data_IF_145415305816
#
_entry.id   IF_145415305816
#
_cell.length_a   1.000
_cell.length_b   1.000
_cell.length_c   1.000
_cell.angle_alpha   90.00
_cell.angle_beta   90.00
_cell.angle_gamma   90.00
#
_symmetry.space_group_name_H-M   'P 1'
#
loop_
_entity.id
_entity.type
_entity.pdbx_description
1 polymer ?
#
# COMPACT_ATOMS: atom_id res chain seq x y z
N UNK A 1 -20.93 -23.77 11.77
CA UNK A 1 -20.05 -22.74 10.92
C UNK A 1 -19.83 -23.10 9.86
N UNK A 2 -19.78 -22.42 8.81
CA UNK A 2 -19.16 -22.68 7.37
C UNK A 2 -18.44 -21.21 7.15
N UNK A 3 -17.75 -21.35 5.86
CA UNK A 3 -16.81 -20.43 4.82
C UNK A 3 -17.44 -19.27 5.00
N UNK A 4 -19.27 -19.69 4.30
CA UNK A 4 -20.02 -18.62 4.08
C UNK A 4 -20.35 -17.59 4.90
N UNK A 5 -21.00 -18.11 6.14
CA UNK A 5 -20.94 -17.41 8.05
C UNK A 5 -19.62 -16.35 8.03
N UNK A 6 -18.03 -17.09 7.65
CA UNK A 6 -17.58 -16.30 7.65
C UNK A 6 -17.09 -14.98 6.79
N UNK A 7 -17.54 -15.07 5.42
CA UNK A 7 -17.68 -14.03 4.71
C UNK A 7 -18.63 -13.11 4.53
N UNK A 8 -19.65 -13.54 5.49
CA UNK A 8 -20.98 -12.66 5.59
C UNK A 8 -20.65 -11.35 7.16
N UNK A 9 -19.61 -12.19 8.10
CA UNK A 9 -19.07 -12.04 8.91
C UNK A 9 -18.43 -11.20 8.86
N UNK A 10 -17.14 -10.74 7.95
CA UNK A 10 -16.39 -10.23 6.88
C UNK A 10 -16.80 -8.80 6.70
N UNK A 11 -18.38 -9.37 5.58
CA UNK A 11 -18.64 -8.44 5.04
C UNK A 11 -19.16 -7.29 5.86
N UNK A 12 -19.75 -8.01 6.44
CA UNK A 12 -20.76 -6.82 8.19
C UNK A 12 -19.84 -6.23 8.66
N UNK A 13 -18.78 -6.69 8.60
CA UNK A 13 -17.83 -6.03 9.69
C UNK A 13 -17.10 -4.74 9.24
N UNK A 14 -16.45 -5.04 7.76
CA UNK A 14 -16.33 -4.08 6.93
C UNK A 14 -17.29 -2.63 6.96
N UNK A 15 -18.58 -2.90 6.44
CA UNK A 15 -19.70 -2.27 5.88
C UNK A 15 -20.59 -1.66 6.99
N UNK A 16 -19.87 -1.76 8.26
CA UNK A 16 -20.70 -1.80 9.37
C UNK A 16 -22.47 -1.14 9.35
N UNK A 17 -23.10 -2.43 8.59
CA UNK A 17 -24.45 -1.85 8.34
C UNK A 17 -24.81 -3.42 7.40
N UNK A 18 -25.78 -4.19 8.25
CA UNK A 18 -26.31 -5.25 7.19
C UNK A 18 -26.62 -5.17 5.79
N UNK A 19 -27.22 -3.90 5.86
CA UNK A 19 -28.18 -3.75 4.36
C UNK A 19 -26.73 -3.38 3.36
N UNK A 20 -26.27 -2.98 3.79
CA UNK A 20 -24.64 -2.60 3.13
C UNK A 20 -23.87 -3.65 2.86
N UNK A 21 -23.61 -4.46 3.42
CA UNK A 21 -23.11 -5.97 3.47
C UNK A 21 -24.18 -6.53 2.61
N UNK A 22 -24.94 -7.03 2.50
CA UNK A 22 -25.85 -7.60 2.04
C UNK A 22 -26.22 -7.09 0.24
N UNK A 23 -26.23 -5.97 0.29
CA UNK A 23 -26.19 -5.34 -0.78
C UNK A 23 -25.00 -5.91 -2.12
N UNK A 24 -23.81 -5.40 -1.59
CA UNK A 24 -22.71 -5.98 -1.68
C UNK A 24 -22.22 -7.23 -2.30
N UNK A 25 -23.09 -7.68 -1.93
CA UNK A 25 -23.05 -9.77 -1.72
C UNK A 25 -24.34 -9.96 -2.57
N UNK A 26 -25.13 -9.48 -3.24
CA UNK A 26 -26.25 -9.59 -3.80
C UNK A 26 -27.36 -10.64 -2.80
N UNK A 27 -27.47 -10.31 -1.95
CA UNK A 27 -28.18 -11.07 -0.83
C UNK A 27 -28.95 -10.18 0.13
N UNK A 28 -30.39 -10.54 0.38
CA UNK A 28 -31.35 -9.91 1.44
C UNK A 28 -30.24 -9.85 2.29
N UNK A 29 -30.96 -8.56 2.82
CA UNK A 29 -30.52 -8.03 4.08
C UNK A 29 -30.95 -9.06 5.47
N UNK A 30 -32.19 -9.83 5.56
CA UNK A 30 -32.47 -11.02 6.49
C UNK A 30 -32.41 -11.91 6.34
N UNK A 31 -31.28 -12.55 5.51
CA UNK A 31 -30.16 -13.73 5.03
C UNK A 31 -28.98 -13.14 5.88
N UNK A 32 -28.32 -12.28 6.03
CA UNK A 32 -27.15 -11.85 6.76
C UNK A 32 -27.21 -11.97 8.04
N UNK A 33 -28.17 -11.20 8.39
CA UNK A 33 -29.06 -11.12 9.92
C UNK A 33 -28.67 -12.55 10.45
N UNK A 34 -29.91 -13.19 9.98
CA UNK A 34 -29.92 -14.71 10.36
C UNK A 34 -28.91 -15.99 10.21
N UNK A 35 -27.94 -15.67 9.29
CA UNK A 35 -26.54 -16.24 9.55
C UNK A 35 -25.80 -16.12 10.52
N UNK A 36 -25.72 -14.72 10.83
CA UNK A 36 -25.03 -14.23 11.69
C UNK A 36 -25.35 -14.81 13.00
N UNK A 37 -26.27 -14.38 13.31
CA UNK A 37 -27.38 -14.66 14.60
C UNK A 37 -27.13 -16.11 15.26
N UNK A 38 -27.07 -17.32 13.90
CA UNK A 38 -27.04 -18.64 14.06
C UNK A 38 -25.28 -18.77 14.34
N UNK A 39 -24.80 -17.72 13.76
CA UNK A 39 -23.05 -17.89 13.87
C UNK A 39 -22.81 -17.74 15.52
N UNK A 40 -23.23 -16.40 16.02
CA UNK A 40 -23.54 -15.82 17.28
C UNK A 40 -24.31 -17.30 18.29
N UNK A 41 -24.74 -18.03 18.08
CA UNK A 41 -25.58 -19.01 18.66
C UNK A 41 -24.26 -20.04 18.65
N UNK A 42 -24.15 -20.50 17.96
CA UNK A 42 -22.99 -21.52 17.63
C UNK A 42 -21.87 -21.25 18.35
N UNK A 43 -21.22 -19.51 18.44
CA UNK A 43 -19.93 -19.30 19.28
C UNK A 43 -20.18 -19.19 20.70
N UNK A 44 -21.60 -18.85 21.11
CA UNK A 44 -22.17 -18.75 22.70
C UNK A 44 -21.75 -17.30 22.99
N UNK A 45 -21.45 -16.10 21.82
CA UNK A 45 -21.15 -15.04 22.18
C UNK A 45 -21.43 -13.84 20.67
N UNK A 46 -22.29 -13.12 21.10
CA UNK A 46 -22.35 -11.87 20.22
C UNK A 46 -20.96 -11.28 19.85
N UNK A 47 -21.53 -11.52 18.31
CA UNK A 47 -20.30 -10.70 17.29
C UNK A 47 -20.21 -9.47 16.79
N UNK A 48 -21.64 -8.93 17.20
CA UNK A 48 -22.24 -7.56 16.54
C UNK A 48 -22.82 -6.93 18.05
N UNK A 49 -22.53 -5.39 18.29
CA UNK A 49 -23.87 -4.87 19.17
C UNK A 49 -24.45 -4.25 17.81
N UNK A 50 -25.62 -3.53 18.23
CA UNK A 50 -26.09 -2.25 17.40
C UNK A 50 -26.35 -1.55 17.82
N UNK A 51 -25.96 -0.01 17.18
CA UNK A 51 -26.15 1.08 17.40
C UNK A 51 -27.16 1.70 16.60
N UNK A 52 -27.50 3.16 17.02
CA UNK A 52 -28.14 4.17 15.87
C UNK A 52 -27.86 4.40 14.65
N UNK A 53 -26.28 4.14 14.35
CA UNK A 53 -24.98 4.47 13.23
C UNK A 53 -25.26 3.07 12.60
N UNK A 54 -25.54 1.88 13.42
CA UNK A 54 -25.51 0.74 12.05
C UNK A 54 -25.01 -0.45 13.23
N UNK A 55 -24.07 -1.71 12.43
CA UNK A 55 -23.32 -2.48 13.39
C UNK A 55 -22.23 -2.70 13.58
N UNK A 56 -21.65 -2.92 15.12
CA UNK A 56 -20.23 -2.37 15.14
C UNK A 56 -19.91 -3.83 15.82
N UNK A 57 -18.73 -4.09 15.61
CA UNK A 57 -17.97 -5.36 16.41
C UNK A 57 -17.97 -5.43 17.74
N UNK A 58 -18.16 -6.45 18.72
CA UNK A 58 -17.78 -6.68 20.17
C UNK A 58 -16.65 -6.93 20.19
N UNK A 59 -15.72 -6.55 21.34
CA UNK A 59 -14.80 -6.95 21.64
C UNK A 59 -14.24 -8.43 21.12
N UNK A 60 -15.07 -9.39 21.66
CA UNK A 60 -15.47 -10.95 21.07
C UNK A 60 -15.42 -10.75 19.92
N UNK A 61 -16.31 -10.16 18.67
CA UNK A 61 -15.83 -9.66 17.60
C UNK A 61 -14.63 -9.63 16.66
N UNK A 62 -14.20 -8.17 17.61
CA UNK A 62 -12.76 -7.85 16.95
C UNK A 62 -11.75 -8.97 17.00
N UNK A 63 -11.68 -9.50 18.31
CA UNK A 63 -10.49 -10.59 18.82
C UNK A 63 -10.42 -11.89 17.41
N UNK A 64 -11.91 -12.07 16.61
CA UNK A 64 -11.95 -13.07 15.98
C UNK A 64 -11.35 -12.65 14.29
N UNK A 65 -11.87 -11.36 14.10
CA UNK A 65 -11.78 -11.27 13.01
C UNK A 65 -10.29 -11.01 12.18
N UNK A 66 -9.34 -11.56 13.28
CA UNK A 66 -7.99 -12.11 12.46
C UNK A 66 -7.89 -13.02 11.92
N UNK A 67 -8.37 -14.22 12.53
CA UNK A 67 -8.62 -15.35 12.17
C UNK A 67 -9.20 -15.80 11.25
N UNK A 68 -10.86 -14.87 11.30
CA UNK A 68 -11.65 -15.00 10.10
C UNK A 68 -11.01 -14.34 8.85
N UNK A 69 -10.39 -13.48 8.71
CA UNK A 69 -9.48 -13.12 7.66
C UNK A 69 -8.44 -13.99 7.32
N UNK A 70 -8.07 -14.37 7.80
CA UNK A 70 -6.64 -15.57 7.93
C UNK A 70 -7.16 -16.85 7.46
N UNK A 71 -8.01 -17.44 7.44
CA UNK A 71 -9.15 -18.52 7.05
C UNK A 71 -9.82 -18.27 5.97
N UNK A 72 -10.40 -17.14 5.60
CA UNK A 72 -10.96 -16.83 4.19
C UNK A 72 -9.47 -16.25 3.09
N UNK A 73 -8.86 -15.87 3.43
CA UNK A 73 -7.48 -15.57 2.86
C UNK A 73 -6.96 -17.51 1.90
N UNK A 74 -6.78 -18.14 3.16
CA UNK A 74 -6.77 -19.72 2.90
C UNK A 74 -7.38 -20.58 2.27
N UNK A 75 -8.78 -19.72 2.44
CA UNK A 75 -9.85 -20.62 1.06
C UNK A 75 -9.77 -20.45 0.05
N UNK A 76 -9.67 -18.58 0.13
CA UNK A 76 -9.25 -18.43 -1.41
C UNK A 76 -7.65 -19.24 -1.81
N UNK A 77 -6.99 -19.28 -0.99
CA UNK A 77 -5.81 -19.60 -1.60
C UNK A 77 -5.86 -21.01 -2.07
N UNK A 78 -6.70 -22.31 -1.69
CA UNK A 78 -7.27 -23.41 -1.98
C UNK A 78 -7.89 -23.32 -3.35
N UNK A 79 -8.83 -22.39 -3.50
CA UNK A 79 -9.76 -22.40 -4.72
C UNK A 79 -8.69 -21.75 -5.93
N UNK A 80 -7.47 -21.03 -5.50
CA UNK A 80 -6.88 -20.99 -6.64
C UNK A 80 -5.80 -22.01 -7.11
N UNK A 81 -5.37 -22.55 -5.85
CA UNK A 81 -4.79 -23.87 -6.32
C UNK A 81 -5.42 -25.11 -6.87
N UNK A 82 -6.69 -25.11 -6.57
CA UNK A 82 -7.63 -26.15 -7.19
C UNK A 82 -7.72 -25.91 -8.62
N UNK A 83 -7.48 -24.57 -8.80
CA UNK A 83 -7.88 -23.97 -10.58
C UNK A 83 -6.39 -23.96 -11.25
N UNK A 84 -5.30 -24.10 -10.51
CA UNK A 84 -3.68 -24.15 -11.16
C UNK A 84 -3.29 -25.65 -11.06
N UNK A 85 -3.48 -26.53 -11.93
CA UNK A 85 -3.22 -27.84 -11.99
C UNK A 85 -1.35 -27.57 -12.84
N UNK A 86 -0.83 -27.46 -11.68
CA UNK A 86 0.93 -27.36 -11.89
C UNK A 86 1.76 -26.45 -12.72
N UNK A 87 1.81 -25.15 -13.02
CA UNK A 87 2.22 -24.64 -13.70
C UNK A 87 3.10 -23.28 -13.23
N UNK A 88 1.92 -22.59 -12.68
CA UNK A 88 2.25 -21.32 -12.17
C UNK A 88 2.34 -20.47 -13.15
N UNK A 89 1.94 -20.69 -14.49
CA UNK A 89 1.86 -20.02 -15.57
C UNK A 89 0.26 -19.01 -16.03
N UNK A 90 -0.49 -19.62 -14.63
CA UNK A 90 -1.78 -18.81 -14.67
C UNK A 90 -2.18 -18.58 -12.73
N UNK A 91 -2.23 -17.23 -12.83
CA UNK A 91 -2.53 -16.89 -11.48
C UNK A 91 -3.13 -15.47 -10.87
N UNK A 92 -2.93 -15.28 -9.57
CA UNK A 92 -2.80 -13.68 -9.52
C UNK A 92 -2.11 -12.98 -8.39
N UNK A 93 -1.65 -11.79 -8.79
CA UNK A 93 -0.59 -11.48 -7.59
C UNK A 93 -1.02 -10.20 -6.90
N UNK A 94 -1.49 -9.75 -5.55
CA UNK A 94 -1.60 -8.68 -5.20
C UNK A 94 -0.57 -8.08 -4.54
N UNK A 95 -0.18 -6.69 -5.44
CA UNK A 95 0.88 -5.65 -5.42
C UNK A 95 0.47 -4.73 -4.28
N UNK A 96 1.23 -4.73 -3.26
CA UNK A 96 0.82 -3.23 -2.39
C UNK A 96 1.83 -2.59 -2.90
N UNK A 97 1.49 -0.78 -2.85
CA UNK A 97 2.53 -0.09 -3.10
C UNK A 97 2.24 1.40 -2.30
N UNK A 98 3.77 1.51 -1.59
CA UNK A 98 3.38 3.21 -0.92
C UNK A 98 3.26 4.52 -2.10
N UNK A 99 4.37 4.30 -2.73
CA UNK A 99 4.04 5.17 -3.55
C UNK A 99 3.51 5.16 -5.47
N UNK A 100 2.81 6.11 -5.93
CA UNK A 100 1.88 5.30 -6.89
C UNK A 100 3.33 4.97 -8.08
N UNK A 101 2.93 3.95 -8.50
CA UNK A 101 3.66 3.19 -9.61
C UNK A 101 3.85 4.14 -11.26
N UNK A 102 4.42 5.42 -11.16
CA UNK A 102 4.05 5.95 -12.33
C UNK A 102 5.26 6.88 -12.94
N UNK A 103 6.69 5.66 -12.98
CA UNK A 103 7.99 6.26 -13.17
C UNK A 103 8.72 4.64 -13.94
N UNK A 104 9.92 5.46 -14.53
CA UNK A 104 10.77 3.98 -14.66
C UNK A 104 11.56 3.90 -13.20
N UNK A 105 12.17 2.80 -13.03
CA UNK A 105 12.18 1.25 -13.82
C UNK A 105 11.18 0.21 -13.69
N UNK A 106 10.21 1.02 -12.61
CA UNK A 106 9.01 0.17 -12.06
C UNK A 106 7.58 -0.08 -13.60
N UNK A 107 7.57 0.45 -13.75
CA UNK A 107 6.92 0.01 -15.85
C UNK A 107 7.18 -0.52 -16.14
N UNK A 108 8.93 -0.90 -16.67
CA UNK A 108 9.59 -1.50 -17.51
C UNK A 108 9.47 -3.26 -16.43
N UNK A 109 9.70 -3.03 -15.39
CA UNK A 109 9.61 -4.43 -14.77
C UNK A 109 8.21 -4.84 -15.01
N UNK A 110 7.02 -4.27 -14.91
CA UNK A 110 6.02 -4.64 -14.95
C UNK A 110 5.23 -5.07 -16.22
N UNK A 111 5.93 -3.97 -17.25
CA UNK A 111 5.59 -4.60 -18.71
C UNK A 111 6.08 -5.93 -19.06
N UNK A 112 7.88 -5.95 -18.50
CA UNK A 112 7.94 -7.19 -19.06
C UNK A 112 7.62 -8.55 -18.58
N UNK A 113 7.15 -8.08 -17.06
CA UNK A 113 6.74 -9.26 -16.46
C UNK A 113 5.29 -10.07 -17.08
N UNK A 114 4.49 -8.96 -17.33
CA UNK A 114 3.19 -9.06 -18.43
C UNK A 114 3.91 -9.54 -19.94
N UNK A 115 4.66 -9.52 -20.09
CA UNK A 115 5.23 -9.47 -21.86
C UNK A 115 5.48 -11.81 -21.79
N UNK A 116 6.52 -11.59 -20.60
CA UNK A 116 6.62 -12.89 -20.29
C UNK A 116 5.32 -14.01 -19.71
N UNK A 117 4.49 -13.57 -18.58
CA UNK A 117 3.51 -14.01 -17.92
C UNK A 117 1.87 -13.80 -18.01
N UNK A 118 1.32 -13.40 -19.21
CA UNK A 118 0.15 -12.58 -19.92
C UNK A 118 -0.72 -13.46 -19.17
N UNK A 119 -1.17 -14.56 -18.48
CA UNK A 119 -1.94 -15.49 -17.78
C UNK A 119 -2.03 -15.06 -16.34
N UNK A 120 -1.24 -13.85 -15.95
CA UNK A 120 -0.93 -14.01 -14.88
C UNK A 120 -1.87 -12.96 -14.41
N UNK A 121 -2.63 -12.84 -13.31
CA UNK A 121 -3.18 -11.16 -13.07
C UNK A 121 -2.39 -10.38 -12.35
N UNK A 122 -2.21 -9.25 -12.54
CA UNK A 122 -1.36 -8.20 -11.73
C UNK A 122 -2.87 -7.37 -11.08
N UNK A 123 -2.85 -7.16 -9.44
CA UNK A 123 -3.51 -6.13 -9.20
C UNK A 123 -2.83 -5.18 -8.05
N UNK A 124 -3.07 -3.73 -8.09
CA UNK A 124 -2.54 -3.06 -7.17
C UNK A 124 -2.91 -1.98 -6.00
N UNK A 125 -3.07 -2.28 -4.82
CA UNK A 125 -3.35 -1.66 -3.85
C UNK A 125 -2.37 -0.52 -3.08
N UNK A 126 -3.19 0.79 -3.33
CA UNK A 126 -1.90 1.74 -2.58
C UNK A 126 -2.20 1.67 -1.00
N UNK A 127 -1.40 1.78 -0.24
CA UNK A 127 -1.55 2.08 0.66
C UNK A 127 -0.29 2.31 2.12
N UNK A 128 -0.88 2.07 2.92
CA UNK A 128 0.95 2.49 3.81
C UNK A 128 1.18 1.65 4.53
N UNK A 129 2.67 1.86 4.54
CA UNK A 129 3.58 0.59 5.14
C UNK A 129 3.09 -0.23 6.28
N UNK A 130 2.92 0.30 7.36
CA UNK A 130 1.93 -0.76 8.63
C UNK A 130 1.11 -1.75 7.68
N UNK A 131 0.00 -0.82 7.26
CA UNK A 131 -1.00 -1.69 6.43
C UNK A 131 -0.86 -2.60 5.20
N UNK A 132 0.34 -2.53 4.76
CA UNK A 132 0.74 -3.38 4.07
C UNK A 132 1.36 -4.35 4.50
N UNK A 133 2.50 -4.58 5.43
CA UNK A 133 2.79 -5.34 7.05
C UNK A 133 1.69 -5.96 7.42
N UNK A 134 0.66 -5.56 7.94
CA UNK A 134 -0.62 -6.81 8.24
C UNK A 134 -1.32 -7.42 7.14
N UNK A 135 -1.21 -6.79 6.13
CA UNK A 135 -2.22 -7.27 4.77
C UNK A 135 -1.20 -8.18 4.10
N UNK A 136 0.19 -8.41 4.17
CA UNK A 136 1.17 -9.47 4.07
C UNK A 136 0.88 -10.47 5.03
N UNK A 137 0.70 -10.15 6.52
CA UNK A 137 0.76 -11.23 7.01
C UNK A 137 -0.82 -12.09 6.70
N UNK A 138 -2.02 -11.08 6.74
CA UNK A 138 -3.02 -11.79 6.77
C UNK A 138 -3.48 -12.58 5.45
N UNK A 139 -2.57 -12.64 4.26
CA UNK A 139 -2.09 -13.53 2.70
C UNK A 139 -3.25 -12.25 2.38
N UNK A 140 -3.48 -11.42 2.43
CA UNK A 140 -4.47 -10.16 1.72
C UNK A 140 -3.82 -9.69 0.76
N UNK A 141 -2.34 -9.70 0.56
CA UNK A 141 -0.94 -9.02 -0.24
C UNK A 141 -0.31 -10.16 -0.07
N UNK A 142 0.15 -10.10 -1.61
CA UNK A 142 1.20 -11.27 -2.00
C UNK A 142 2.21 -10.82 -2.33
N UNK A 143 2.46 -9.30 -2.78
CA UNK A 143 4.27 -8.47 -2.44
C UNK A 143 3.95 -7.25 -2.13
N UNK A 144 5.01 -6.59 -1.84
CA UNK A 144 4.50 -5.24 -1.43
C UNK A 144 6.01 -4.06 -1.77
N UNK A 145 6.16 -3.25 -2.24
CA UNK A 145 6.98 -2.27 -2.45
C UNK A 145 6.75 -0.82 -1.60
N UNK A 146 8.00 -1.36 -0.36
CA UNK A 146 8.34 -0.72 0.37
C UNK A 146 9.47 0.71 0.33
N UNK A 147 9.75 1.52 1.33
CA UNK A 147 11.01 1.94 1.73
C UNK A 147 12.16 1.77 2.41
N UNK A 148 13.43 1.33 2.40
CA UNK A 148 14.01 0.91 3.32
C UNK A 148 13.99 1.49 4.71
N UNK A 149 13.76 2.18 5.01
CA UNK A 149 13.09 3.28 5.89
C UNK A 149 12.46 2.50 7.31
N UNK A 150 11.27 1.21 6.88
CA UNK A 150 10.22 0.81 7.57
C UNK A 150 10.70 -0.63 7.45
N UNK A 151 11.32 -1.00 9.05
CA UNK A 151 11.18 -2.70 8.99
C UNK A 151 10.12 -3.28 8.76
N UNK A 152 9.57 -4.12 7.75
CA UNK A 152 8.44 -5.03 7.47
C UNK A 152 8.48 -6.46 8.43
N UNK A 153 8.78 -6.21 9.58
CA UNK A 153 8.53 -7.52 10.56
C UNK A 153 9.30 -8.81 10.43
N UNK A 154 8.56 -9.99 9.83
CA UNK A 154 9.22 -10.97 9.67
C UNK A 154 9.00 -11.27 7.95
N UNK A 155 8.67 -10.25 6.92
CA UNK A 155 8.73 -10.55 5.78
C UNK A 155 9.89 -10.55 5.47
N UNK A 156 9.93 -11.12 4.29
CA UNK A 156 11.70 -11.11 3.13
C UNK A 156 11.47 -9.90 2.66
N UNK A 157 12.76 -9.15 2.26
CA UNK A 157 13.01 -8.18 1.35
C UNK A 157 14.24 -8.22 0.28
N UNK A 158 14.13 -7.79 -0.84
CA UNK A 158 14.80 -7.46 -1.33
C UNK A 158 15.31 -6.25 -2.08
N UNK A 159 16.37 -5.33 -1.87
CA UNK A 159 16.01 -4.05 -2.78
C UNK A 159 15.93 -4.51 -4.46
N UNK A 160 15.18 -3.08 -4.78
CA UNK A 160 14.59 -3.43 -6.31
C UNK A 160 15.38 -2.50 -7.36
N UNK A 161 15.29 -0.79 -6.59
CA UNK A 161 15.88 0.13 -7.76
C UNK A 161 15.94 1.43 -6.11
N UNK A 162 16.72 2.26 -7.13
CA UNK A 162 16.81 3.29 -6.39
C UNK A 162 16.07 4.82 -6.93
N UNK A 163 15.15 5.28 -6.02
CA UNK A 163 14.60 6.71 -6.72
C UNK A 163 15.44 7.87 -6.10
N UNK A 164 15.72 9.04 -6.94
CA UNK A 164 16.18 10.14 -6.24
C UNK A 164 14.96 11.14 -5.82
N UNK A 165 15.26 11.66 -4.98
CA UNK A 165 14.10 12.83 -4.55
C UNK A 165 14.69 13.91 -5.44
N UNK A 166 13.27 14.63 -5.47
CA UNK A 166 13.65 16.11 -5.96
C UNK A 166 12.35 17.01 -5.06
N UNK A 167 13.31 18.24 -5.18
CA UNK A 167 12.12 19.17 -4.43
C UNK A 167 10.86 20.08 -5.24
N UNK A 168 9.78 19.78 -4.59
CA UNK A 168 8.33 20.25 -5.60
C UNK A 168 8.20 21.39 -4.88
N UNK A 169 8.29 22.54 -5.56
CA UNK A 169 8.25 23.84 -4.99
C UNK A 169 7.36 24.44 -6.24
N UNK A 170 6.43 25.67 -5.84
CA UNK A 170 5.28 26.34 -6.07
C UNK A 170 6.23 27.15 -7.55
N UNK A 171 5.58 27.29 -8.66
CA UNK A 171 6.15 28.10 -9.90
C UNK A 171 6.77 29.05 -9.59
N UNK A 172 6.44 30.08 -8.77
CA UNK A 172 6.41 31.45 -8.78
C UNK A 172 7.72 31.51 -7.37
N UNK A 173 7.99 30.05 -6.59
CA UNK A 173 9.18 30.34 -5.33
C UNK A 173 10.13 30.76 -6.03
N UNK A 174 11.33 31.30 -5.04
CA UNK A 174 12.40 31.60 -5.39
C UNK A 174 13.28 30.65 -5.78
N UNK A 175 13.35 29.43 -5.31
CA UNK A 175 13.88 28.09 -5.52
C UNK A 175 13.34 27.61 -6.94
N UNK A 176 12.62 27.87 -7.84
CA UNK A 176 11.76 27.39 -8.90
C UNK A 176 13.19 28.12 -10.10
N UNK A 177 13.47 29.43 -9.75
CA UNK A 177 14.51 29.95 -10.59
C UNK A 177 16.00 28.82 -10.38
N UNK A 178 16.19 27.88 -9.87
CA UNK A 178 17.18 27.30 -9.23
C UNK A 178 17.71 25.78 -10.70
N UNK A 179 18.41 25.85 -10.73
CA UNK A 179 18.93 24.40 -11.49
C UNK A 179 18.85 23.08 -10.51
N UNK A 180 19.87 22.96 -9.33
CA UNK A 180 18.90 22.41 -8.53
C UNK A 180 19.23 23.38 -6.90
N UNK A 181 18.67 22.39 -5.85
CA UNK A 181 18.88 22.82 -4.51
C UNK A 181 19.72 22.17 -3.65
N UNK A 182 20.31 22.58 -2.72
CA UNK A 182 20.29 21.70 -1.51
C UNK A 182 19.35 21.57 -0.19
N UNK A 183 20.02 20.90 0.32
CA UNK A 183 19.20 20.50 1.99
C UNK A 183 19.07 21.94 2.59
N UNK A 184 20.13 22.42 2.58
CA UNK A 184 20.53 23.82 3.53
C UNK A 184 19.42 24.97 2.67
N UNK A 185 18.57 24.71 1.24
CA UNK A 185 18.22 25.90 0.88
C UNK A 185 16.66 25.56 1.45
N UNK A 186 16.22 24.10 1.44
CA UNK A 186 14.70 23.73 1.83
C UNK A 186 15.03 23.81 3.61
N UNK A 187 15.66 24.23 4.68
CA UNK A 187 15.51 24.02 5.97
C UNK A 187 14.21 24.76 6.70
N UNK A 188 14.23 25.84 5.86
CA UNK A 188 13.59 27.13 6.55
C UNK A 188 12.20 27.17 5.98
N UNK A 189 11.84 25.92 5.25
CA UNK A 189 10.89 25.66 4.63
C UNK A 189 9.55 25.11 5.22
N UNK A 190 8.17 25.55 4.70
CA UNK A 190 7.12 24.87 5.07
C UNK A 190 7.06 23.65 4.52
N UNK A 191 7.47 22.17 5.21
CA UNK A 191 6.93 21.17 4.31
C UNK A 191 5.63 20.30 4.23
N UNK A 192 4.83 19.97 3.25
CA UNK A 192 3.92 19.79 3.24
C UNK A 192 3.81 18.30 3.26
N UNK A 193 3.70 17.04 3.88
CA UNK A 193 3.87 15.71 4.21
C UNK A 193 2.35 15.14 4.18
N UNK A 194 2.65 13.97 3.42
CA UNK A 194 1.49 12.98 3.80
C UNK A 194 1.56 11.95 4.35
N UNK A 195 0.37 12.17 5.11
CA UNK A 195 0.26 11.31 6.87
C UNK A 195 -1.18 10.85 6.49
N UNK A 196 -1.42 9.41 6.42
CA UNK A 196 -2.21 8.73 6.57
C UNK A 196 -2.87 8.04 7.80
N UNK A 197 -2.34 7.88 8.44
CA UNK A 197 -2.06 6.94 9.76
C UNK A 197 -1.34 7.95 10.85
N UNK A 198 -1.09 7.45 12.39
CA UNK A 198 0.16 7.82 12.89
C UNK A 198 1.36 7.54 13.00
N UNK A 199 1.32 6.71 11.74
CA UNK A 199 2.86 6.80 11.49
C UNK A 199 3.84 7.73 11.20
N UNK A 200 4.71 7.68 12.33
CA UNK A 200 5.58 8.89 12.06
C UNK A 200 6.92 8.66 10.64
N UNK A 201 6.96 7.59 10.39
CA UNK A 201 8.10 7.17 9.78
C UNK A 201 8.14 8.48 8.74
N UNK A 202 7.09 9.19 7.99
CA UNK A 202 7.63 10.14 7.02
C UNK A 202 8.62 11.37 7.31
N UNK A 203 7.87 11.62 8.76
CA UNK A 203 8.35 13.11 9.48
C UNK A 203 9.76 12.20 10.09
N UNK A 204 10.19 11.30 10.41
CA UNK A 204 11.46 10.93 10.42
C UNK A 204 12.05 10.60 9.30
N UNK A 205 11.84 10.21 8.03
CA UNK A 205 12.33 10.24 6.95
C UNK A 205 12.89 11.58 6.41
N UNK A 206 12.10 12.89 7.10
CA UNK A 206 12.03 14.29 6.56
C UNK A 206 13.25 15.15 7.52
N UNK A 207 13.02 14.24 8.82
CA UNK A 207 14.06 15.21 9.99
C UNK A 207 15.68 14.25 9.67
N UNK A 208 15.62 13.16 9.19
CA UNK A 208 16.92 12.88 8.99
C UNK A 208 17.68 13.30 7.65
N UNK A 209 17.01 13.95 6.69
CA UNK A 209 17.18 14.35 5.41
C UNK A 209 17.83 16.13 5.80
N UNK A 210 16.91 16.48 7.15
CA UNK A 210 16.80 17.91 6.59
C UNK A 210 16.95 18.76 8.14
N UNK A 211 17.00 17.82 8.86
CA UNK A 211 17.08 18.24 10.49
C UNK A 211 16.06 18.39 11.30
N UNK A 212 16.44 18.42 12.71
CA UNK A 212 15.01 18.33 13.48
C UNK A 212 14.24 19.43 13.35
N UNK A 213 14.66 20.53 13.25
CA UNK A 213 13.90 22.16 12.87
C UNK A 213 13.09 22.47 11.97
N UNK A 214 12.60 21.00 11.32
CA UNK A 214 11.70 21.23 10.10
C UNK A 214 10.77 21.37 10.54
N UNK A 215 9.67 22.21 9.77
CA UNK A 215 8.37 22.59 9.94
C UNK A 215 7.38 21.44 9.16
N UNK A 216 6.57 21.38 9.70
CA UNK A 216 5.75 20.15 8.95
C UNK A 216 4.43 20.60 8.76
N UNK A 217 3.44 20.78 7.81
CA UNK A 217 2.15 20.38 7.93
C UNK A 217 1.49 19.12 7.12
N UNK A 218 1.34 18.15 8.08
CA UNK A 218 0.66 16.89 7.37
C UNK A 218 -0.58 17.56 7.35
N UNK A 219 -0.93 16.03 6.59
CA UNK A 219 -2.43 16.04 5.30
C UNK A 219 -2.49 14.33 4.85
N UNK A 220 -3.80 13.94 5.40
CA UNK A 220 -4.73 12.46 5.14
C UNK A 220 -4.62 12.84 4.27
N UNK A 221 -4.18 12.81 3.01
CA UNK A 221 -4.14 12.69 1.06
C UNK A 221 -3.68 12.64 0.60
N UNK A 222 -3.78 12.62 -1.14
CA UNK A 222 -3.17 11.81 -1.82
C UNK A 222 -1.76 12.77 -2.28
N UNK A 223 -0.90 11.99 -2.72
CA UNK A 223 0.40 12.95 -3.02
C UNK A 223 -0.11 14.06 -4.28
N UNK A 224 -1.16 14.11 -5.07
CA UNK A 224 -2.03 15.00 -6.15
C UNK A 224 -2.19 15.61 -5.65
N UNK A 225 -2.69 15.31 -3.86
CA UNK A 225 -3.58 16.74 -3.66
C UNK A 225 -2.52 17.71 -2.55
N UNK A 226 -1.42 16.83 -2.47
CA UNK A 226 -0.36 17.25 -1.54
C UNK A 226 0.12 18.25 -2.44
N UNK A 227 0.29 17.99 -3.51
CA UNK A 227 0.76 18.90 -4.87
C UNK A 227 -0.13 20.00 -5.65
N UNK A 228 -1.17 20.00 -5.34
CA UNK A 228 -2.26 21.05 -5.48
C UNK A 228 -2.01 21.92 -4.56
N UNK A 229 -2.15 21.65 -3.18
CA UNK A 229 -1.49 22.80 -1.99
C UNK A 229 -0.08 23.39 -2.33
N UNK A 230 0.75 22.40 -2.69
CA UNK A 230 2.21 23.68 -3.19
C UNK A 230 2.28 23.80 -4.44
N UNK A 231 1.12 23.90 -5.33
CA UNK A 231 0.77 24.66 -6.40
C UNK A 231 0.09 25.83 -6.01
N UNK A 232 -0.72 26.14 -5.11
CA UNK A 232 -1.58 26.97 -4.13
C UNK A 232 -0.63 27.90 -3.55
N UNK A 233 0.84 27.89 -3.17
CA UNK A 233 1.73 28.37 -2.15
C UNK A 233 1.63 27.62 -0.75
N UNK A 234 1.15 27.07 -0.21
CA UNK A 234 1.17 26.19 0.98
C UNK A 234 2.12 26.00 1.60
N UNK A 235 2.98 25.81 0.98
CA UNK A 235 4.48 25.22 1.34
C UNK A 235 5.40 24.23 0.03
N UNK A 236 6.45 23.80 0.83
CA UNK A 236 6.96 22.30 -0.17
C UNK A 236 7.06 20.76 0.19
N UNK A 237 7.35 20.17 -0.85
CA UNK A 237 7.13 18.95 -0.78
C UNK A 237 8.22 18.28 -1.13
N UNK A 238 8.85 16.95 -1.06
CA UNK A 238 10.05 16.14 -1.38
C UNK A 238 8.97 15.30 -2.10
N UNK A 239 9.70 14.45 -3.44
CA UNK A 239 8.89 14.09 -4.53
C UNK A 239 9.81 12.64 -5.18
N UNK A 240 9.77 11.97 -5.62
CA UNK A 240 10.80 11.04 -6.15
C UNK A 240 10.96 11.81 -7.81
N UNK A 241 11.50 11.38 -8.49
CA UNK A 241 11.98 11.44 -9.77
C UNK A 241 11.04 10.89 -10.79
N UNK A 242 10.62 9.99 -10.32
CA UNK A 242 9.13 9.34 -11.02
C UNK A 242 7.92 9.74 -10.88
N UNK A 243 7.92 10.88 -9.54
CA UNK A 243 6.30 11.61 -9.13
C UNK A 243 6.56 12.49 -10.33
N UNK A 244 8.24 13.31 -10.71
CA UNK A 244 8.40 14.41 -11.29
C UNK A 244 8.08 14.47 -12.57
N UNK A 245 8.26 12.99 -13.25
CA UNK A 245 7.73 12.83 -14.58
C UNK A 245 7.08 13.21 -14.99
N UNK A 246 5.63 12.97 -14.08
CA UNK A 246 4.42 13.71 -14.31
C UNK A 246 4.37 15.34 -14.30
N UNK A 247 4.14 15.98 -15.10
CA UNK A 247 3.28 17.36 -15.25
C UNK A 247 2.73 17.78 -14.36
N UNK A 248 3.01 18.06 -13.25
CA UNK A 248 2.05 19.03 -12.18
C UNK A 248 1.68 20.69 -12.47
N UNK A 249 0.81 21.38 -13.09
CA UNK A 249 0.53 22.89 -13.31
C UNK A 249 0.32 23.28 -12.16
N UNK A 250 1.29 24.25 -11.99
CA UNK A 250 1.62 25.10 -11.02
C UNK A 250 2.98 24.41 -9.99
N UNK A 251 2.91 23.32 -10.05
CA UNK A 251 4.40 22.67 -9.49
C UNK A 251 5.72 23.07 -10.07
N UNK A 252 7.02 23.31 -9.97
CA UNK A 252 8.41 23.00 -10.34
C UNK A 252 9.36 21.87 -9.66
N UNK A 253 9.42 20.72 -9.89
CA UNK A 253 10.26 19.76 -9.31
C UNK A 253 11.65 20.35 -9.90
N UNK A 254 12.55 20.40 -8.45
CA UNK A 254 14.10 21.04 -8.86
C UNK A 254 14.70 19.63 -8.36
N UNK A 255 16.10 19.35 -8.98
CA UNK A 255 16.73 17.98 -8.38
C UNK A 255 17.56 18.29 -6.84
N UNK A 256 17.57 17.62 -6.20
CA UNK A 256 18.40 18.12 -4.85
C UNK A 256 20.34 17.42 -5.30
N UNK A 257 20.79 18.66 -4.63
CA UNK A 257 22.30 18.16 -5.23
C UNK A 257 23.00 17.11 -4.33
N UNK A 258 22.27 16.87 -3.06
CA UNK A 258 23.62 15.46 -2.66
C UNK A 258 22.99 14.23 -3.27
N UNK A 259 24.07 13.75 -3.30
CA UNK A 259 24.07 12.30 -3.40
C UNK A 259 23.29 11.17 -2.47
N UNK A 260 23.15 11.68 -1.16
CA UNK A 260 22.58 10.52 -0.44
C UNK A 260 20.79 10.94 -0.29
N UNK A 261 20.05 12.00 -1.70
CA UNK A 261 18.87 12.50 -1.66
C UNK A 261 18.36 11.33 -2.63
N UNK A 262 17.85 10.22 -2.12
CA UNK A 262 17.66 9.52 -2.38
C UNK A 262 16.71 7.97 -1.78
N UNK A 263 15.85 7.32 -2.20
CA UNK A 263 15.15 6.62 -1.47
C UNK A 263 15.74 4.74 -2.08
N UNK A 264 15.76 4.31 -1.50
CA UNK A 264 15.95 2.56 -2.02
C UNK A 264 14.24 2.19 -1.51
N UNK A 265 13.88 1.09 -2.80
CA UNK A 265 12.66 0.67 -2.85
C UNK A 265 13.37 -1.02 -2.55
N UNK A 266 12.82 -1.27 -1.83
CA UNK A 266 12.71 -3.16 -1.58
C UNK A 266 11.14 -3.55 -2.01
N UNK A 267 11.39 -4.59 -2.56
CA UNK A 267 10.39 -5.26 -2.63
C UNK A 267 10.10 -6.34 -1.79
N UNK A 268 9.04 -6.66 -0.80
CA UNK A 268 8.85 -7.26 0.21
C UNK A 268 7.40 -8.63 0.05
N UNK A 269 7.83 -9.57 0.64
CA UNK A 269 6.72 -10.92 0.74
C UNK A 269 7.03 -11.59 1.58
N UNK A 270 6.13 -12.68 1.86
CA UNK A 270 6.43 -13.57 3.26
C UNK A 270 7.30 -14.65 2.58
N UNK A 271 8.21 -15.09 3.92
CA UNK A 271 9.26 -16.12 3.62
C UNK A 271 8.78 -17.46 2.52
N UNK A 272 7.71 -17.82 3.23
CA UNK A 272 6.72 -18.67 2.68
C UNK A 272 5.82 -18.39 1.39
N UNK A 273 6.98 -18.91 0.48
CA UNK A 273 5.84 -18.87 -1.18
C UNK A 273 5.70 -20.02 -1.04
N UNK A 274 4.01 -20.24 -0.69
CA UNK A 274 3.07 -21.22 -1.18
C UNK A 274 2.41 -20.99 -2.47
N UNK A 275 2.73 -19.76 -3.00
CA UNK A 275 1.85 -19.51 -5.02
C UNK A 275 3.10 -19.62 -5.42
N UNK A 276 3.17 -20.73 -6.77
CA UNK A 276 4.46 -20.75 -7.95
C UNK A 276 4.25 -19.04 -8.53
N UNK A 277 2.81 -18.36 -8.28
CA UNK A 277 2.95 -17.72 -9.31
C UNK A 277 3.89 -16.28 -8.45
N UNK A 278 3.66 -16.18 -7.27
CA UNK A 278 4.52 -15.05 -6.00
C UNK A 278 5.64 -15.65 -6.93
N UNK A 279 6.23 -16.76 -6.23
CA UNK A 279 7.45 -17.33 -6.31
C UNK A 279 8.29 -16.73 -8.03
N UNK A 280 7.98 -16.88 -8.72
CA UNK A 280 8.12 -16.56 -10.10
C UNK A 280 8.21 -15.39 -9.86
N UNK A 281 6.95 -14.32 -9.64
CA UNK A 281 7.39 -12.52 -9.96
C UNK A 281 8.73 -12.40 -8.65
N UNK A 282 8.85 -12.87 -7.82
CA UNK A 282 9.74 -12.20 -6.73
C UNK A 282 11.32 -12.90 -7.75
N UNK A 283 11.01 -14.35 -7.96
CA UNK A 283 12.50 -14.41 -9.18
C UNK A 283 12.56 -13.66 -10.24
N UNK A 284 12.16 -13.32 -11.02
CA UNK A 284 11.41 -12.29 -12.38
C UNK A 284 12.25 -10.69 -12.00
N UNK A 285 11.84 -10.65 -10.58
CA UNK A 285 12.12 -9.32 -10.14
C UNK A 285 13.32 -9.11 -10.28
N UNK A 286 14.05 -9.94 -8.80
CA UNK A 286 15.41 -10.70 -8.81
C UNK A 286 16.43 -10.35 -10.03
N UNK A 287 15.86 -11.12 -10.67
CA UNK A 287 16.78 -11.15 -12.10
C UNK A 287 16.85 -9.85 -12.81
N UNK A 288 16.03 -9.71 -13.18
CA UNK A 288 15.69 -8.13 -13.53
C UNK A 288 16.56 -6.91 -12.93
N UNK A 289 16.37 -6.87 -11.88
CA UNK A 289 17.04 -6.11 -11.25
C UNK A 289 18.62 -6.02 -11.28
N UNK A 290 19.23 -7.29 -11.14
CA UNK A 290 20.67 -7.41 -11.19
C UNK A 290 20.82 -7.45 -13.12
N UNK A 291 20.19 -7.63 -13.42
CA UNK A 291 20.55 -7.57 -15.22
C UNK A 291 20.65 -6.32 -15.54
N UNK A 292 19.73 -5.41 -14.86
CA UNK A 292 19.93 -3.97 -15.32
C UNK A 292 20.71 -2.97 -14.36
N UNK A 293 21.14 -3.72 -13.53
CA UNK A 293 21.88 -2.58 -12.53
C UNK A 293 21.10 -1.72 -11.87
N UNK A 294 20.17 -1.94 -11.56
CA UNK A 294 19.02 -0.91 -10.61
C UNK A 294 19.32 -0.95 -9.43
N UNK A 295 20.30 -1.79 -8.95
CA UNK A 295 20.93 -1.27 -6.96
C UNK A 295 22.18 -1.55 -7.61
#
# INVERSE_FOLDING_TARGET
MDIIDLKYLAAAANAGNFGRAAKSLGLDTSTISRRIGRLEDQLGFALFERAKSGVHLTAGGQSLMGHVNRTLAEFDAVVRAAGETGSGHIGAIRLGVRLPPVGEPLISLLAGWRERHPNVALTIAEMTEPAMAKALELRRLDVGLITSFTPCGSAASMPLYVERLVAAVPHDHALAARKSVDWSNLRDEEFLIQEWDESQATRELYASLLGQSVRFSAHAASKQSVFALVAAGFGVTLATESQAAVSVPGVVFRPIAETNACLQIELVWRPELEDAAVGRFVAYMRDETRSRRLV
#
